data_IF_167436900984
#
_entry.id   IF_167436900984
#
_cell.length_a   1.000
_cell.length_b   1.000
_cell.length_c   1.000
_cell.angle_alpha   90.00
_cell.angle_beta   90.00
_cell.angle_gamma   90.00
#
_symmetry.space_group_name_H-M   'P 1'
#
loop_
_entity.id
_entity.type
_entity.pdbx_description
1 polymer ?
#
# COMPACT_ATOMS: atom_id res chain seq x y z
N UNK A 1 24.02 -11.15 46.23
CA UNK A 1 25.72 -10.47 46.73
C UNK A 1 26.56 -10.90 45.61
N UNK A 2 26.31 -9.34 44.64
CA UNK A 2 27.33 -9.45 43.81
C UNK A 2 27.40 -7.84 42.90
N UNK A 3 27.52 -7.10 43.22
CA UNK A 3 27.43 -5.84 42.69
C UNK A 3 28.68 -6.17 41.58
N UNK A 4 28.36 -6.07 40.04
CA UNK A 4 29.55 -5.79 39.21
C UNK A 4 29.13 -4.48 38.72
N UNK A 5 30.43 -2.88 38.86
CA UNK A 5 30.36 -2.12 38.29
C UNK A 5 30.80 -2.06 37.26
N UNK A 6 30.58 -1.40 35.74
CA UNK A 6 31.16 -1.45 34.89
C UNK A 6 31.54 0.26 34.53
N UNK A 7 32.90 0.64 34.93
CA UNK A 7 33.08 2.45 34.26
C UNK A 7 33.21 2.46 32.98
N UNK A 8 32.63 4.22 32.85
CA UNK A 8 33.32 4.81 32.05
C UNK A 8 34.23 4.85 30.87
N UNK A 9 33.90 4.86 29.64
CA UNK A 9 34.81 5.16 28.27
C UNK A 9 34.39 6.35 27.94
N UNK A 10 34.86 7.76 28.45
CA UNK A 10 34.92 9.13 27.43
C UNK A 10 35.59 8.91 26.02
N UNK A 11 34.70 9.71 24.96
CA UNK A 11 34.97 10.07 23.41
C UNK A 11 35.05 10.93 23.10
N UNK A 12 35.90 11.22 23.29
CA UNK A 12 36.48 12.73 22.41
C UNK A 12 35.91 13.31 20.97
N UNK A 13 35.65 14.43 20.64
CA UNK A 13 34.77 15.46 19.65
C UNK A 13 36.10 15.18 18.75
N UNK A 14 36.05 15.05 17.76
CA UNK A 14 37.00 15.30 16.60
C UNK A 14 36.38 16.70 15.66
N UNK A 15 36.75 18.08 15.89
CA UNK A 15 35.75 18.90 14.98
C UNK A 15 36.58 18.84 13.57
N UNK A 16 36.09 18.49 12.83
CA UNK A 16 36.52 18.79 11.45
C UNK A 16 35.81 19.91 10.76
N UNK A 17 36.53 20.82 10.48
CA UNK A 17 35.95 22.43 9.95
C UNK A 17 36.05 22.18 8.65
N UNK A 18 35.38 22.65 8.10
CA UNK A 18 34.97 22.28 5.98
C UNK A 18 36.68 23.54 5.76
N UNK A 19 37.08 23.48 5.02
CA UNK A 19 38.38 24.19 3.92
C UNK A 19 37.10 24.98 2.69
N UNK A 20 36.77 26.28 2.95
CA UNK A 20 36.39 26.61 1.25
C UNK A 20 37.54 27.17 0.88
N UNK A 21 37.27 26.59 -0.31
CA UNK A 21 38.65 27.16 -1.44
C UNK A 21 37.68 27.60 -2.73
N UNK A 22 38.17 29.35 -2.84
CA UNK A 22 37.50 30.40 -3.20
C UNK A 22 38.10 30.20 -4.40
N UNK A 23 37.56 29.71 -5.74
CA UNK A 23 37.80 30.26 -6.82
C UNK A 23 37.46 31.20 -7.30
N UNK A 24 38.60 31.87 -7.73
CA UNK A 24 38.53 33.19 -8.95
C UNK A 24 37.97 33.02 -9.84
N UNK A 25 36.66 33.66 -10.40
CA UNK A 25 36.64 33.57 -11.92
C UNK A 25 37.26 35.30 -12.34
N UNK A 26 37.88 34.50 -13.73
CA UNK A 26 38.79 36.07 -14.56
C UNK A 26 37.58 36.92 -15.16
N UNK A 27 37.34 38.04 -14.62
CA UNK A 27 36.40 38.90 -15.71
C UNK A 27 36.72 39.26 -17.54
N UNK A 28 36.48 38.32 -18.57
CA UNK A 28 36.51 39.01 -19.79
C UNK A 28 35.43 39.88 -20.02
N UNK A 29 35.51 41.30 -20.48
CA UNK A 29 35.01 41.84 -21.19
C UNK A 29 35.39 41.99 -22.42
N UNK A 30 34.32 41.62 -23.70
CA UNK A 30 34.62 41.22 -24.82
C UNK A 30 33.51 41.70 -25.58
N UNK A 31 32.76 42.31 -26.31
CA UNK A 31 32.04 43.18 -27.11
C UNK A 31 31.39 42.08 -27.88
N UNK A 32 30.14 42.51 -27.95
CA UNK A 32 28.75 42.27 -28.73
C UNK A 32 29.49 42.35 -29.97
N UNK A 33 28.91 41.08 -31.65
CA UNK A 33 28.24 41.12 -32.43
C UNK A 33 28.13 39.53 -33.11
N UNK A 34 26.66 39.74 -33.22
CA UNK A 34 26.42 38.87 -34.36
C UNK A 34 26.80 37.10 -33.98
N UNK A 35 25.70 36.38 -33.66
CA UNK A 35 25.26 35.44 -34.62
C UNK A 35 23.11 34.96 -34.05
N UNK A 36 22.41 35.76 -34.62
CA UNK A 36 21.18 34.86 -34.21
C UNK A 36 21.00 33.88 -35.82
N UNK A 37 21.17 32.96 -35.56
CA UNK A 37 20.92 31.28 -36.33
C UNK A 37 21.51 30.02 -35.61
N UNK A 38 20.55 29.60 -34.85
CA UNK A 38 20.38 28.38 -34.39
C UNK A 38 19.53 27.58 -33.28
N UNK A 39 18.39 28.63 -32.85
CA UNK A 39 17.33 27.82 -32.28
C UNK A 39 16.33 26.73 -33.14
N UNK A 40 16.84 26.47 -33.97
CA UNK A 40 15.85 25.84 -35.00
C UNK A 40 16.16 23.96 -35.17
N UNK A 41 17.20 23.48 -34.88
CA UNK A 41 17.73 22.33 -34.97
C UNK A 41 18.32 21.42 -33.60
N UNK A 42 17.30 21.57 -32.35
CA UNK A 42 17.40 20.34 -31.30
C UNK A 42 16.25 19.74 -31.50
N UNK A 43 15.60 19.71 -32.00
CA UNK A 43 14.14 19.19 -32.07
C UNK A 43 14.02 17.75 -32.99
N UNK A 44 15.21 17.29 -33.40
CA UNK A 44 15.47 15.75 -33.83
C UNK A 44 15.99 14.71 -33.23
N UNK A 45 15.15 14.73 -31.88
CA UNK A 45 15.40 13.39 -30.90
C UNK A 45 14.94 12.89 -31.96
N UNK A 46 15.97 11.20 -31.84
CA UNK A 46 16.10 10.30 -32.71
C UNK A 46 14.60 9.38 -32.44
N UNK A 47 14.03 8.85 -33.43
CA UNK A 47 12.79 7.54 -32.82
C UNK A 47 13.24 6.71 -31.62
N UNK A 48 14.42 6.61 -31.96
CA UNK A 48 14.87 5.29 -31.51
C UNK A 48 14.98 5.78 -29.45
N UNK A 49 15.03 7.13 -29.76
CA UNK A 49 15.18 7.53 -28.14
C UNK A 49 13.78 7.51 -27.36
N UNK A 50 12.62 7.82 -28.20
CA UNK A 50 11.24 7.83 -27.59
C UNK A 50 10.98 6.80 -27.26
N UNK A 51 11.57 5.32 -28.01
CA UNK A 51 10.72 4.04 -28.25
C UNK A 51 11.43 3.33 -27.14
N UNK A 52 12.37 3.87 -26.55
CA UNK A 52 13.38 3.46 -25.86
C UNK A 52 12.70 3.91 -24.04
N UNK A 53 12.70 4.78 -24.38
CA UNK A 53 12.35 6.01 -22.74
C UNK A 53 10.55 5.17 -22.40
N UNK A 54 9.94 4.88 -23.60
CA UNK A 54 8.60 4.26 -23.75
C UNK A 54 8.47 2.99 -23.30
N UNK A 55 9.59 2.08 -23.51
CA UNK A 55 9.91 0.58 -23.38
C UNK A 55 10.02 0.84 -21.63
N UNK A 56 10.78 1.41 -21.23
CA UNK A 56 11.59 1.59 -20.01
C UNK A 56 10.22 1.88 -19.03
N UNK A 57 9.32 2.61 -19.38
CA UNK A 57 8.45 3.13 -18.69
C UNK A 57 7.32 2.05 -18.55
N UNK A 58 7.28 1.63 -19.76
CA UNK A 58 5.93 0.49 -19.47
C UNK A 58 6.43 -0.85 -18.57
N UNK A 59 7.72 -1.31 -18.77
CA UNK A 59 8.41 -1.96 -17.78
C UNK A 59 8.30 -1.94 -16.60
N UNK A 60 8.75 -0.91 -16.42
CA UNK A 60 8.41 0.29 -14.86
C UNK A 60 6.69 0.17 -14.34
N UNK A 61 6.00 0.11 -15.21
CA UNK A 61 4.43 -0.10 -15.00
C UNK A 61 3.76 -1.33 -14.48
N UNK A 62 4.61 -2.11 -15.44
CA UNK A 62 3.99 -3.47 -15.33
C UNK A 62 4.41 -4.11 -14.46
N UNK A 63 6.19 -3.39 -13.96
CA UNK A 63 6.47 -4.23 -12.47
C UNK A 63 5.77 -3.32 -11.17
N UNK A 64 5.18 -2.47 -11.59
CA UNK A 64 4.48 -1.85 -10.47
C UNK A 64 2.79 -2.14 -9.98
N UNK A 65 2.14 -3.06 -11.02
CA UNK A 65 1.56 -3.54 -11.26
C UNK A 65 1.41 -5.00 -10.67
N UNK A 66 2.64 -5.78 -11.08
CA UNK A 66 2.66 -6.94 -10.50
C UNK A 66 3.15 -7.08 -8.81
N UNK A 67 4.00 -6.05 -8.19
CA UNK A 67 3.93 -5.53 -6.88
C UNK A 67 2.59 -5.73 -6.07
N UNK A 68 1.56 -4.49 -6.78
CA UNK A 68 0.35 -4.55 -6.08
C UNK A 68 -0.47 -5.68 -5.92
N UNK A 69 -0.47 -6.50 -7.02
CA UNK A 69 -1.22 -7.56 -7.53
C UNK A 69 -1.24 -8.89 -6.29
N UNK A 70 0.24 -8.96 -6.08
CA UNK A 70 1.11 -9.22 -5.08
C UNK A 70 0.94 -9.28 -3.20
N UNK A 71 1.20 -7.78 -3.23
CA UNK A 71 0.85 -7.23 -2.00
C UNK A 71 -0.80 -7.32 -1.77
N UNK A 72 -1.86 -7.16 -2.61
CA UNK A 72 -3.31 -7.22 -2.24
C UNK A 72 -3.64 -8.95 -2.20
N UNK A 73 -2.87 -9.76 -2.75
CA UNK A 73 -2.96 -11.16 -2.53
C UNK A 73 -2.69 -11.68 -1.38
N UNK A 74 -1.27 -11.04 -0.68
CA UNK A 74 -0.59 -11.59 0.40
C UNK A 74 -1.61 -11.10 1.79
N UNK A 75 -2.23 -9.46 1.59
CA UNK A 75 -2.98 -9.19 2.51
C UNK A 75 -4.31 -9.69 2.54
N UNK A 76 -5.13 -10.04 1.49
CA UNK A 76 -5.88 -11.22 1.18
C UNK A 76 -6.26 -11.88 1.71
N UNK A 77 -4.71 -12.98 1.84
CA UNK A 77 -4.91 -14.28 2.36
C UNK A 77 -4.60 -14.16 4.02
N UNK A 78 -4.15 -13.26 4.41
CA UNK A 78 -3.99 -13.48 5.85
C UNK A 78 -5.37 -12.32 6.82
N UNK A 79 -5.95 -11.74 5.65
CA UNK A 79 -7.46 -11.11 5.89
C UNK A 79 -7.99 -12.48 6.21
N UNK A 80 -8.21 -13.05 5.31
CA UNK A 80 -9.13 -14.83 5.16
C UNK A 80 -8.69 -15.61 7.05
N UNK A 81 -7.51 -15.87 7.04
CA UNK A 81 -7.17 -16.12 8.14
C UNK A 81 -7.06 -15.62 9.73
N UNK A 82 -6.95 -14.70 9.70
CA UNK A 82 -7.37 -14.01 10.80
C UNK A 82 -8.46 -13.36 10.77
N UNK A 83 -9.20 -13.42 9.75
CA UNK A 83 -10.83 -13.08 10.17
C UNK A 83 -11.73 -14.21 10.35
N UNK A 84 -11.36 -15.41 10.02
CA UNK A 84 -11.64 -17.02 10.57
C UNK A 84 -11.63 -16.96 12.19
N UNK A 85 -10.52 -16.31 13.00
CA UNK A 85 -10.35 -16.71 13.92
C UNK A 85 -11.51 -15.60 14.83
N UNK A 86 -11.67 -14.25 14.21
CA UNK A 86 -12.83 -13.43 14.86
C UNK A 86 -13.91 -14.15 14.56
N UNK A 87 -14.48 -14.30 13.55
CA UNK A 87 -15.72 -15.46 13.36
C UNK A 87 -15.47 -16.75 14.63
N UNK A 88 -14.86 -17.11 14.95
CA UNK A 88 -14.76 -18.50 15.95
C UNK A 88 -14.53 -17.81 17.54
N UNK A 89 -13.44 -16.62 17.62
CA UNK A 89 -13.19 -16.26 19.48
C UNK A 89 -13.63 -15.01 19.87
N UNK A 90 -14.00 -14.22 18.50
CA UNK A 90 -14.53 -12.73 19.49
C UNK A 90 -16.00 -12.90 20.36
N UNK A 91 -15.34 -11.99 21.12
CA UNK A 91 -16.90 -12.14 22.36
C UNK A 91 -17.90 -11.22 21.82
N UNK A 92 -17.57 -9.94 20.88
CA UNK A 92 -18.69 -9.42 20.20
C UNK A 92 -19.38 -10.22 19.05
N UNK A 93 -20.49 -10.16 19.33
CA UNK A 93 -21.42 -10.52 17.86
C UNK A 93 -21.17 -9.89 17.18
N UNK A 94 -21.05 -8.55 17.03
CA UNK A 94 -20.94 -7.76 15.56
C UNK A 94 -19.27 -8.01 15.18
N UNK A 95 -18.48 -8.21 16.05
CA UNK A 95 -17.07 -8.41 15.51
C UNK A 95 -16.82 -9.93 14.74
N UNK A 96 -17.70 -11.19 15.50
CA UNK A 96 -17.84 -12.31 14.79
C UNK A 96 -18.63 -12.15 13.09
N UNK A 97 -19.65 -11.44 13.12
CA UNK A 97 -20.45 -11.22 12.04
C UNK A 97 -19.20 -10.23 10.90
N UNK A 98 -18.63 -9.60 11.83
CA UNK A 98 -16.88 -8.60 11.11
C UNK A 98 -16.31 -9.86 10.05
N UNK A 99 -15.90 -10.29 10.97
CA UNK A 99 -15.17 -11.95 10.15
C UNK A 99 -15.43 -12.79 9.49
N UNK A 100 -16.93 -12.63 9.95
CA UNK A 100 -17.47 -13.76 8.27
C UNK A 100 -17.65 -13.11 7.66
N UNK A 101 -18.29 -12.15 7.35
CA UNK A 101 -18.35 -11.02 6.13
C UNK A 101 -17.01 -10.93 5.65
N UNK A 102 -16.17 -10.83 5.93
CA UNK A 102 -14.42 -10.47 5.52
C UNK A 102 -14.13 -11.87 4.89
N UNK A 103 -14.36 -13.35 5.46
CA UNK A 103 -14.30 -14.72 4.90
C UNK A 103 -15.05 -14.30 3.90
N UNK A 104 -16.41 -14.26 3.78
CA UNK A 104 -17.00 -14.34 2.44
C UNK A 104 -17.05 -13.63 1.23
N UNK A 105 -16.51 -11.87 1.16
CA UNK A 105 -16.50 -11.24 0.39
C UNK A 105 -15.07 -11.42 -0.17
N UNK A 106 -14.00 -11.61 0.85
CA UNK A 106 -12.81 -12.22 0.09
C UNK A 106 -12.83 -13.41 -0.91
N UNK A 107 -13.54 -14.86 -0.59
CA UNK A 107 -13.57 -15.38 -1.72
C UNK A 107 -14.11 -15.06 -2.95
N UNK A 108 -14.88 -13.59 -3.15
CA UNK A 108 -15.04 -13.54 -4.70
C UNK A 108 -13.98 -12.43 -5.00
N UNK A 109 -13.15 -11.58 -3.99
CA UNK A 109 -12.33 -10.30 -4.25
C UNK A 109 -11.09 -11.67 -4.62
N UNK A 110 -10.51 -12.60 -4.24
CA UNK A 110 -9.69 -13.63 -4.47
C UNK A 110 -9.54 -13.78 -6.26
N UNK A 111 -11.22 -14.44 -6.57
CA UNK A 111 -11.17 -15.00 -7.46
C UNK A 111 -10.69 -13.91 -8.55
N UNK A 112 -11.76 -12.97 -8.64
CA UNK A 112 -11.52 -11.85 -9.95
C UNK A 112 -10.07 -11.58 -9.61
N UNK A 113 -9.08 -11.00 -8.29
CA UNK A 113 -7.60 -10.93 -8.39
C UNK A 113 -6.92 -12.30 -8.80
N UNK A 114 -7.11 -13.34 -8.86
CA UNK A 114 -6.51 -14.72 -9.50
C UNK A 114 -6.66 -14.47 -10.84
N UNK A 115 -7.57 -14.39 -11.29
CA UNK A 115 -7.20 -13.85 -12.84
C UNK A 115 -6.02 -13.05 -13.51
N UNK A 116 -6.22 -12.19 -12.50
CA UNK A 116 -5.31 -10.81 -13.10
C UNK A 116 -4.02 -11.17 -12.62
N UNK A 117 -3.87 -11.84 -11.72
CA UNK A 117 -2.55 -12.27 -10.70
C UNK A 117 -1.81 -13.41 -11.87
N UNK A 118 -3.00 -14.70 -12.42
CA UNK A 118 -2.39 -15.71 -13.18
C UNK A 118 -1.98 -15.18 -14.99
N UNK A 119 -2.44 -13.97 -15.21
CA UNK A 119 -2.43 -13.41 -16.55
C UNK A 119 -1.13 -12.64 -16.24
N UNK A 120 -0.71 -11.86 -14.88
CA UNK A 120 0.56 -10.95 -14.65
C UNK A 120 2.25 -11.78 -14.58
N UNK A 121 1.60 -13.10 -13.89
CA UNK A 121 2.43 -14.48 -13.83
C UNK A 121 2.65 -13.96 -12.55
N UNK A 122 1.87 -13.11 -11.06
CA UNK A 122 2.03 -13.18 -9.93
C UNK A 122 1.29 -14.67 -9.13
N UNK A 123 2.28 -15.10 -8.32
CA UNK A 123 1.72 -16.69 -7.71
C UNK A 123 1.21 -16.17 -6.59
N UNK A 124 0.05 -16.80 -6.62
CA UNK A 124 -0.93 -16.93 -5.11
C UNK A 124 -0.61 -17.25 -4.06
N UNK A 125 -0.16 -16.62 -2.92
CA UNK A 125 -0.03 -16.67 -1.58
C UNK A 125 -0.27 -17.89 -0.95
N UNK A 126 0.38 -18.71 -0.58
CA UNK A 126 0.06 -20.51 0.15
C UNK A 126 0.36 -19.93 1.83
N UNK A 127 1.25 -19.14 2.20
CA UNK A 127 1.55 -19.22 3.68
C UNK A 127 0.96 -17.51 3.85
N UNK A 128 1.00 -17.15 5.43
CA UNK A 128 1.60 -15.92 5.60
C UNK A 128 2.49 -15.26 5.78
N UNK A 129 2.67 -13.70 5.34
CA UNK A 129 3.80 -13.27 5.66
C UNK A 129 4.59 -13.61 7.31
N UNK A 130 5.68 -13.24 7.49
CA UNK A 130 6.22 -13.26 8.84
C UNK A 130 5.43 -12.61 9.54
N UNK A 131 5.20 -11.34 9.05
CA UNK A 131 4.36 -10.08 9.88
C UNK A 131 3.08 -10.50 10.11
N UNK A 132 2.32 -10.79 9.31
CA UNK A 132 1.21 -11.76 9.24
C UNK A 132 1.13 -12.47 10.13
N UNK A 133 1.85 -13.93 10.58
CA UNK A 133 1.87 -14.96 11.38
C UNK A 133 2.45 -14.06 12.43
N UNK A 134 3.11 -13.25 12.97
CA UNK A 134 3.12 -12.73 14.34
C UNK A 134 1.95 -12.15 14.98
N UNK A 135 1.60 -11.72 14.33
CA UNK A 135 -0.15 -11.03 14.30
C UNK A 135 -0.82 -12.31 14.34
N UNK A 136 -1.04 -13.43 14.06
CA UNK A 136 -2.03 -14.32 13.83
C UNK A 136 -1.54 -15.13 14.86
N UNK A 137 -0.66 -15.09 15.51
CA UNK A 137 -0.05 -15.59 16.63
C UNK A 137 -0.30 -15.30 17.79
N UNK A 138 -0.57 -13.82 17.71
CA UNK A 138 -1.03 -13.13 18.92
C UNK A 138 -2.30 -13.08 19.10
N UNK A 139 -2.82 -12.91 17.96
CA UNK A 139 -4.52 -12.82 17.99
C UNK A 139 -5.02 -14.04 18.77
N UNK A 140 -4.22 -15.45 18.13
CA UNK A 140 -4.23 -16.93 18.83
C UNK A 140 -4.16 -16.47 20.38
N UNK A 141 -3.13 -15.94 21.15
CA UNK A 141 -3.52 -16.20 22.17
C UNK A 141 -4.34 -15.53 23.19
N UNK A 142 -4.99 -14.44 22.37
CA UNK A 142 -5.51 -13.27 22.70
C UNK A 142 -7.01 -13.75 23.26
N UNK A 143 -7.99 -13.33 23.74
CA UNK A 143 -9.75 -13.69 24.13
C UNK A 143 -10.20 -12.39 24.75
N UNK A 144 -11.96 -12.41 24.25
CA UNK A 144 -12.32 -11.76 25.17
C UNK A 144 -12.37 -10.17 24.73
N UNK A 145 -12.46 -8.90 25.28
CA UNK A 145 -12.61 -7.38 24.49
C UNK A 145 -11.09 -7.35 24.21
N UNK A 146 -9.97 -7.82 24.72
CA UNK A 146 -9.03 -7.63 24.21
C UNK A 146 -8.02 -8.28 22.68
N UNK A 147 -8.82 -9.70 22.24
CA UNK A 147 -9.07 -10.04 21.26
C UNK A 147 -9.88 -8.67 20.04
N UNK A 148 -10.80 -8.82 20.16
CA UNK A 148 -11.73 -7.73 19.74
C UNK A 148 -11.25 -6.60 19.60
N UNK A 149 -10.36 -5.90 20.57
CA UNK A 149 -9.42 -4.63 20.11
C UNK A 149 -8.50 -4.87 19.21
N UNK A 150 -7.77 -6.10 19.07
CA UNK A 150 -6.67 -6.18 18.84
C UNK A 150 -6.88 -6.21 17.20
N UNK A 151 -7.72 -7.37 16.93
CA UNK A 151 -8.31 -7.89 15.39
C UNK A 151 -9.18 -6.51 14.99
N UNK A 152 -9.75 -5.60 15.60
CA UNK A 152 -10.12 -4.25 14.93
C UNK A 152 -8.87 -3.33 14.77
N UNK A 153 -7.49 -3.68 15.73
CA UNK A 153 -6.95 -2.67 15.92
C UNK A 153 -5.94 -2.98 14.00
N UNK A 154 -5.47 -4.49 13.80
CA UNK A 154 -5.48 -4.86 12.60
C UNK A 154 -5.67 -4.68 11.31
N UNK A 155 -6.93 -4.69 11.63
CA UNK A 155 -8.13 -4.50 9.97
C UNK A 155 -8.01 -2.88 9.85
N UNK A 156 -8.01 -2.05 11.02
CA UNK A 156 -7.98 -0.30 10.96
C UNK A 156 -6.30 -0.38 10.03
N UNK A 157 -5.66 -0.70 10.26
CA UNK A 157 -3.81 -0.73 10.06
C UNK A 157 -4.40 -0.82 8.30
N UNK A 158 -4.74 -2.18 8.05
CA UNK A 158 -4.37 -3.01 6.91
C UNK A 158 -5.64 -2.37 5.71
N UNK A 159 -6.80 -2.42 6.01
CA UNK A 159 -7.53 -1.71 5.24
C UNK A 159 -7.38 -0.05 4.83
N UNK A 160 -6.71 0.61 5.60
CA UNK A 160 -5.97 1.77 5.66
C UNK A 160 -4.51 1.70 4.46
N UNK A 161 -4.06 0.89 4.63
CA UNK A 161 -2.92 0.60 3.67
C UNK A 161 -3.86 -0.08 2.34
N UNK A 162 -4.85 -1.10 2.38
CA UNK A 162 -5.42 -0.85 0.89
C UNK A 162 -5.71 -0.09 0.12
N UNK A 163 -6.68 0.30 1.16
CA UNK A 163 -7.20 1.79 0.38
C UNK A 163 -6.12 3.01 -0.50
N UNK A 164 -5.08 3.09 0.44
CA UNK A 164 -3.68 3.67 -0.21
C UNK A 164 -3.31 3.20 -1.68
N UNK A 165 -3.44 2.33 -1.72
CA UNK A 165 -2.50 1.43 -2.52
C UNK A 165 -3.48 1.19 -3.93
N UNK A 166 -4.80 0.71 -3.09
CA UNK A 166 -5.91 1.07 -4.61
C UNK A 166 -6.17 2.23 -5.21
N UNK A 167 -6.31 3.11 -4.72
CA UNK A 167 -6.12 4.78 -5.09
C UNK A 167 -4.82 4.76 -6.13
N UNK A 168 -3.76 4.59 -5.66
CA UNK A 168 -2.34 4.14 -6.63
C UNK A 168 -2.44 4.10 -7.95
N UNK A 169 -3.39 2.29 -7.45
CA UNK A 169 -3.44 1.17 -8.72
C UNK A 169 -3.89 2.00 -9.82
N UNK A 170 -5.39 2.49 -9.41
CA UNK A 170 -6.83 3.30 -10.02
C UNK A 170 -5.80 4.24 -10.74
N UNK A 171 -4.92 5.09 -10.50
CA UNK A 171 -4.02 6.54 -10.42
C UNK A 171 -3.31 5.98 -11.89
N UNK A 172 -2.58 4.67 -11.78
CA UNK A 172 -1.51 4.49 -12.23
C UNK A 172 -1.30 3.94 -13.36
N UNK A 173 -2.01 2.54 -12.75
CA UNK A 173 -2.07 1.62 -14.36
C UNK A 173 -2.85 1.64 -15.27
N UNK A 174 -2.10 1.50 -16.25
CA UNK A 174 -2.27 0.87 -17.72
C UNK A 174 -2.86 -0.40 -17.97
N UNK A 175 -2.70 -1.01 -17.29
CA UNK A 175 -3.37 -2.63 -17.79
C UNK A 175 -5.10 -2.71 -17.79
N UNK A 176 -5.68 -3.04 -18.74
CA UNK A 176 -7.26 -2.70 -18.66
C UNK A 176 -8.00 -3.47 -18.09
N UNK A 177 -7.28 -4.76 -17.68
CA UNK A 177 -8.01 -5.75 -16.85
C UNK A 177 -7.46 -5.73 -15.17
N UNK A 178 -6.33 -5.43 -15.17
CA UNK A 178 -6.12 -4.59 -13.79
C UNK A 178 -7.00 -3.10 -13.20
N UNK A 179 -7.34 -2.39 -13.85
CA UNK A 179 -8.26 -1.25 -14.16
C UNK A 179 -9.68 -1.76 -13.62
N UNK A 180 -10.09 -2.71 -14.34
CA UNK A 180 -11.78 -3.45 -14.01
C UNK A 180 -11.42 -3.74 -12.56
N UNK A 181 -10.85 -4.58 -12.38
CA UNK A 181 -10.52 -5.35 -10.96
C UNK A 181 -10.27 -4.48 -9.99
N UNK A 182 -9.72 -3.46 -10.02
CA UNK A 182 -9.41 -2.32 -9.42
C UNK A 182 -10.99 -1.03 -9.09
N UNK A 183 -11.55 -0.95 -10.24
CA UNK A 183 -12.85 -0.50 -10.21
C UNK A 183 -13.77 -1.56 -9.19
N UNK A 184 -13.70 -2.38 -9.51
CA UNK A 184 -14.78 -3.13 -9.12
C UNK A 184 -14.83 -3.77 -7.27
N UNK A 185 -13.19 -3.49 -6.97
CA UNK A 185 -12.64 -3.66 -5.84
C UNK A 185 -12.79 -2.81 -4.73
N UNK A 186 -12.73 -1.73 -5.38
CA UNK A 186 -12.11 -0.62 -4.48
C UNK A 186 -13.27 -0.07 -3.58
N UNK A 187 -14.30 -0.32 -3.85
CA UNK A 187 -15.87 -0.43 -3.33
C UNK A 187 -15.85 -1.10 -1.83
N UNK A 188 -16.02 -2.34 -2.66
CA UNK A 188 -15.93 -3.45 -1.54
C UNK A 188 -14.73 -2.85 -0.07
N UNK A 189 -13.64 -2.76 -0.52
CA UNK A 189 -12.55 -2.20 0.53
C UNK A 189 -12.69 -1.08 0.92
N UNK A 190 -13.77 -0.04 0.70
CA UNK A 190 -14.56 1.25 1.33
C UNK A 190 -15.31 0.84 2.12
N UNK A 191 -16.19 -0.27 2.03
CA UNK A 191 -17.43 -0.55 2.32
C UNK A 191 -16.91 -1.52 3.94
N UNK A 192 -15.43 -2.15 3.76
CA UNK A 192 -14.99 -3.31 4.76
C UNK A 192 -14.34 -2.13 5.91
N UNK A 193 -13.68 -1.36 5.25
CA UNK A 193 -13.31 -0.49 6.13
C UNK A 193 -14.53 0.98 6.79
N UNK A 194 -15.39 1.18 6.56
CA UNK A 194 -16.59 1.52 6.97
C UNK A 194 -16.82 0.75 8.38
N UNK A 195 -17.04 -0.76 8.14
CA UNK A 195 -18.13 -1.32 8.84
C UNK A 195 -16.52 -1.43 10.18
N UNK A 196 -15.44 -1.44 9.76
CA UNK A 196 -13.88 -1.94 10.76
C UNK A 196 -14.13 -0.71 11.45
N UNK A 197 -13.96 0.74 10.83
CA UNK A 197 -14.06 1.89 11.48
C UNK A 197 -15.15 1.82 12.50
N UNK A 198 -16.25 1.51 12.25
CA UNK A 198 -17.21 2.33 13.01
C UNK A 198 -17.35 0.72 14.37
N UNK A 199 -16.74 -0.31 14.13
CA UNK A 199 -17.16 -1.21 15.64
C UNK A 199 -15.49 -1.14 16.19
N UNK A 200 -14.60 -0.18 15.71
CA UNK A 200 -13.48 -0.13 16.17
C UNK A 200 -13.60 1.61 17.37
N UNK A 201 -14.14 2.72 16.78
CA UNK A 201 -14.95 3.17 17.39
C UNK A 201 -15.93 2.82 18.94
N UNK A 202 -16.78 1.70 18.05
CA UNK A 202 -17.65 1.30 19.53
C UNK A 202 -16.84 0.53 20.50
N UNK A 203 -15.87 0.19 20.14
CA UNK A 203 -14.74 -0.62 21.15
C UNK A 203 -13.52 0.25 21.58
N UNK A 204 -13.48 1.54 21.69
CA UNK A 204 -12.54 2.52 22.14
C UNK A 204 -11.47 1.99 21.27
N UNK A 205 -10.98 1.86 19.83
CA UNK A 205 -9.73 1.46 19.27
C UNK A 205 -8.98 3.10 19.13
N UNK A 206 -7.63 3.16 19.72
CA UNK A 206 -7.16 4.32 19.50
C UNK A 206 -6.99 4.58 17.85
N UNK A 207 -7.35 5.70 17.30
CA UNK A 207 -7.21 5.92 16.18
C UNK A 207 -8.28 5.52 15.12
N UNK A 208 -9.95 5.13 15.87
CA UNK A 208 -10.71 5.04 14.96
C UNK A 208 -11.30 6.35 15.17
N UNK A 209 -11.79 6.74 13.75
CA UNK A 209 -12.74 7.89 13.61
C UNK A 209 -14.32 8.21 13.47
N UNK A 210 -15.02 8.73 14.08
CA UNK A 210 -16.65 9.27 13.65
C UNK A 210 -16.65 9.63 12.19
N UNK A 211 -16.40 9.31 11.54
CA UNK A 211 -16.69 9.48 9.97
C UNK A 211 -18.13 9.39 9.17
N UNK A 212 -18.24 10.16 8.41
CA UNK A 212 -19.53 9.69 7.76
C UNK A 212 -19.67 8.49 6.70
N UNK A 213 -21.31 7.91 6.50
CA UNK A 213 -20.60 6.77 6.10
C UNK A 213 -19.72 6.78 4.43
N UNK A 214 -19.29 6.09 3.86
CA UNK A 214 -19.04 6.19 2.36
C UNK A 214 -19.73 6.31 1.64
N UNK A 215 -20.17 7.26 0.50
CA UNK A 215 -21.19 7.48 -0.76
C UNK A 215 -21.64 6.48 -1.26
N UNK A 216 -22.82 5.89 -1.22
CA UNK A 216 -23.74 5.07 -1.67
C UNK A 216 -22.85 4.53 -3.18
N UNK A 217 -22.19 3.45 -3.79
CA UNK A 217 -21.66 3.44 -4.97
C UNK A 217 -23.06 3.74 -5.81
N UNK A 218 -23.05 3.76 -6.73
CA UNK A 218 -24.09 4.15 -7.80
C UNK A 218 -24.83 2.83 -7.72
N UNK A 219 -26.06 2.78 -7.93
CA UNK A 219 -26.29 1.34 -8.14
C UNK A 219 -25.68 0.72 -10.17
N UNK A 220 -25.70 -0.67 -9.88
CA UNK A 220 -24.98 -1.12 -10.94
C UNK A 220 -26.25 -1.15 -11.92
N UNK A 221 -25.89 -0.04 -12.76
CA UNK A 221 -26.67 -0.07 -14.06
C UNK A 221 -26.90 -1.26 -14.72
N UNK A 222 -28.28 -2.18 -14.83
CA UNK A 222 -28.28 -3.44 -14.91
C UNK A 222 -28.23 -3.76 -16.51
N UNK A 223 -27.20 -4.71 -17.40
CA UNK A 223 -27.18 -5.01 -18.49
C UNK A 223 -28.24 -4.61 -19.68
N UNK A 224 -28.16 -3.37 -20.17
CA UNK A 224 -28.96 -3.51 -21.11
C UNK A 224 -28.83 -4.81 -22.00
N UNK A 225 -30.25 -6.19 -22.11
CA UNK A 225 -30.33 -6.13 -23.31
C UNK A 225 -30.79 -6.58 -24.19
#
# INVERSE_FOLDING_TARGET
>A
MRMIRIEGLIFGSVLLAPVFLAAQIPNATGSAAAQSQSAGQIAALNPMDSSMNSAAGADTQLMKDKMFVHMIALDGFAEVNISKLAAQKSSSNDVKKLGQKMVDDRSTIDADLKQVADELGVPTPTKLSKADQDEFDKLSALSGTDFDKEYLTYMLKTHRKDLHEFRTAEAQTTDPQLKDAVATLSPVVVGHMYMVNKLAVANGVPGAHKGPPPATPPAATPPQQ
#
